data_IF_351518894002
#
_entry.id   IF_351518894002
#
_cell.length_a   1.000
_cell.length_b   1.000
_cell.length_c   1.000
_cell.angle_alpha   90.00
_cell.angle_beta   90.00
_cell.angle_gamma   90.00
#
_symmetry.space_group_name_H-M   'P 1'
#
loop_
_entity.id
_entity.type
_entity.pdbx_description
1 polymer ?
#
# COMPACT_ATOMS: atom_id res chain seq x y z
N UNK A 1 -13.23 22.04 -7.11
CA UNK A 1 -12.35 20.69 -6.39
C UNK A 1 -14.02 19.85 -6.02
N UNK A 2 -13.23 18.47 -6.59
CA UNK A 2 -14.09 17.69 -6.22
C UNK A 2 -14.24 17.27 -4.43
N UNK A 3 -15.26 16.95 -3.83
CA UNK A 3 -14.87 16.51 -2.22
C UNK A 3 -13.76 15.43 -1.85
N UNK A 4 -13.38 15.01 -2.35
CA UNK A 4 -12.25 13.88 -2.13
C UNK A 4 -10.84 14.43 -2.40
N UNK A 5 -11.09 15.14 -3.41
CA UNK A 5 -9.72 15.92 -2.83
C UNK A 5 -9.51 16.88 -2.04
N UNK A 6 -10.57 17.32 -1.25
CA UNK A 6 -10.66 18.03 0.09
C UNK A 6 -10.13 16.57 0.70
N UNK A 7 -10.68 15.93 1.00
CA UNK A 7 -10.84 14.95 2.03
C UNK A 7 -9.07 14.29 2.11
N UNK A 8 -8.55 14.21 0.83
CA UNK A 8 -6.90 13.46 0.76
C UNK A 8 -6.41 14.63 1.20
N UNK A 9 -6.36 15.90 0.94
CA UNK A 9 -5.50 16.87 1.24
C UNK A 9 -5.97 17.01 2.85
N UNK A 10 -7.06 17.06 2.95
CA UNK A 10 -6.94 16.93 4.80
C UNK A 10 -6.37 15.98 5.35
N UNK A 11 -5.97 14.68 4.66
CA UNK A 11 -5.45 13.64 5.77
C UNK A 11 -3.62 14.01 5.58
N UNK A 12 -3.29 14.17 3.72
CA UNK A 12 -1.55 15.01 3.95
C UNK A 12 -1.64 16.11 4.99
N UNK A 13 -2.29 16.43 5.31
CA UNK A 13 -2.10 18.05 6.16
C UNK A 13 -2.33 17.90 7.69
N UNK A 14 -2.78 16.56 7.93
CA UNK A 14 -3.00 16.19 9.03
C UNK A 14 -1.65 15.34 9.64
N UNK A 15 -1.28 14.52 8.61
CA UNK A 15 -0.31 13.65 8.68
C UNK A 15 1.31 13.67 9.47
N UNK A 16 1.47 13.05 10.43
CA UNK A 16 2.48 13.22 11.44
C UNK A 16 3.48 12.15 11.35
N UNK A 17 4.62 12.52 12.12
CA UNK A 17 5.76 11.61 12.16
C UNK A 17 5.36 10.51 12.99
N UNK A 18 5.56 9.66 13.27
CA UNK A 18 5.51 8.56 14.88
C UNK A 18 6.18 9.20 16.29
N UNK A 19 6.04 9.10 17.03
CA UNK A 19 6.97 9.92 18.57
C UNK A 19 8.17 8.78 18.63
N UNK A 20 8.80 8.52 19.05
CA UNK A 20 9.95 7.50 18.95
C UNK A 20 9.78 6.70 20.14
N UNK A 21 9.73 5.40 20.29
CA UNK A 21 9.50 4.95 21.49
C UNK A 21 10.42 5.28 22.70
N UNK A 22 9.49 5.41 23.81
CA UNK A 22 10.32 6.07 25.61
C UNK A 22 12.02 5.06 25.88
N UNK A 23 12.52 4.65 25.15
CA UNK A 23 13.47 3.83 25.77
C UNK A 23 14.28 3.68 25.09
N UNK A 24 14.83 4.64 24.31
CA UNK A 24 16.05 4.73 23.17
C UNK A 24 17.00 5.65 23.59
N UNK A 25 18.23 5.40 23.15
CA UNK A 25 19.35 5.84 23.43
C UNK A 25 19.40 7.30 22.42
N UNK A 26 19.77 8.19 23.12
CA UNK A 26 19.61 9.56 22.04
C UNK A 26 20.12 9.40 20.74
N UNK A 27 20.96 8.73 20.37
CA UNK A 27 21.87 8.80 18.89
C UNK A 27 20.95 7.86 18.26
N UNK A 28 20.08 6.85 18.90
CA UNK A 28 18.84 5.97 17.69
C UNK A 28 17.56 7.01 17.80
N UNK A 29 17.55 7.22 18.81
CA UNK A 29 16.30 8.10 18.84
C UNK A 29 16.64 9.49 17.43
N UNK A 30 17.57 10.15 17.53
CA UNK A 30 18.02 10.66 16.50
C UNK A 30 18.07 10.52 14.95
N UNK A 31 18.32 8.71 14.91
CA UNK A 31 17.72 8.22 13.48
C UNK A 31 16.88 7.38 13.58
N UNK A 32 15.85 7.38 14.39
CA UNK A 32 14.56 7.23 14.36
C UNK A 32 13.69 8.39 13.93
N UNK A 33 14.32 10.03 14.31
CA UNK A 33 13.03 10.60 13.87
C UNK A 33 13.81 11.47 12.60
N UNK A 34 15.40 11.10 12.26
CA UNK A 34 15.21 11.43 10.64
C UNK A 34 14.83 10.20 9.95
N UNK A 35 14.53 9.19 9.95
CA UNK A 35 13.73 7.76 9.71
C UNK A 35 12.26 8.42 9.48
N UNK A 36 11.67 8.84 10.61
CA UNK A 36 10.21 9.18 10.29
C UNK A 36 9.57 10.26 9.54
N UNK A 37 10.44 11.09 9.52
CA UNK A 37 10.88 12.70 8.74
C UNK A 37 10.70 12.49 7.38
N UNK A 38 11.44 11.49 7.12
CA UNK A 38 11.83 11.02 5.47
C UNK A 38 10.63 9.91 5.50
N UNK A 39 9.95 9.24 5.66
CA UNK A 39 8.94 8.40 5.61
C UNK A 39 7.50 9.46 5.53
N UNK A 40 7.85 10.10 6.36
CA UNK A 40 6.63 10.95 5.87
C UNK A 40 6.42 12.19 4.80
N UNK A 41 7.85 12.72 4.64
CA UNK A 41 8.49 13.15 3.48
C UNK A 41 7.93 12.64 2.16
N UNK A 42 8.11 11.36 1.46
CA UNK A 42 8.17 10.38 1.03
C UNK A 42 6.05 9.94 0.93
N UNK A 43 5.30 9.86 1.80
CA UNK A 43 4.27 9.53 2.35
C UNK A 43 3.27 10.98 1.38
N UNK A 44 4.03 12.34 2.00
CA UNK A 44 3.20 13.27 1.02
C UNK A 44 3.45 13.77 -0.49
N UNK A 45 4.52 13.57 -0.89
CA UNK A 45 4.99 13.61 -2.35
C UNK A 45 5.02 12.59 -3.31
N UNK A 46 3.86 10.94 -2.56
CA UNK A 46 3.50 9.94 -3.30
C UNK A 46 1.75 10.31 -2.99
N UNK A 47 1.52 10.62 -1.86
CA UNK A 47 -0.03 10.74 -1.72
C UNK A 47 -1.00 12.10 -2.45
N UNK A 48 0.38 13.08 -2.98
CA UNK A 48 0.25 14.17 -3.64
C UNK A 48 -0.40 14.14 -5.43
N UNK A 49 0.72 12.74 -5.43
CA UNK A 49 0.52 12.39 -7.13
C UNK A 49 -0.59 11.46 -7.65
N UNK A 50 -1.42 10.68 -6.09
CA UNK A 50 -2.93 10.12 -6.18
C UNK A 50 -3.99 11.22 -6.13
N UNK A 51 -4.81 10.73 -7.19
CA UNK A 51 -6.40 10.96 -7.64
C UNK A 51 -6.94 10.01 -7.29
N UNK A 52 -8.52 10.17 -7.12
CA UNK A 52 -9.37 8.71 -7.40
C UNK A 52 -9.16 8.78 -9.07
N UNK A 53 -9.52 7.11 -9.37
CA UNK A 53 -9.72 6.34 -10.83
C UNK A 53 -10.66 7.46 -11.47
N UNK A 54 -11.92 7.63 -11.16
CA UNK A 54 -13.24 8.57 -11.45
C UNK A 54 -12.94 10.39 -11.85
N UNK A 55 -12.04 10.69 -11.14
CA UNK A 55 -11.60 12.08 -11.33
C UNK A 55 -10.47 12.47 -12.35
N UNK A 56 -10.01 11.32 -12.95
CA UNK A 56 -9.16 11.56 -13.90
C UNK A 56 -9.39 11.61 -14.99
N UNK A 57 -8.96 12.11 -16.14
CA UNK A 57 -9.15 12.36 -17.38
C UNK A 57 -8.78 10.69 -17.98
N UNK A 58 -10.26 10.81 -18.61
CA UNK A 58 -10.28 8.69 -19.12
C UNK A 58 -10.33 9.38 -20.80
N UNK A 59 -9.24 8.42 -21.20
CA UNK A 59 -8.44 7.47 -20.82
C UNK A 59 -7.04 8.25 -20.39
N UNK A 60 -6.36 7.33 -19.31
CA UNK A 60 -5.52 8.14 -18.75
C UNK A 60 -4.53 8.17 -19.92
N UNK A 61 -3.26 9.12 -19.50
CA UNK A 61 -2.20 9.24 -20.30
C UNK A 61 -1.25 7.83 -20.36
N UNK A 62 -0.25 8.32 -21.80
CA UNK A 62 0.39 6.89 -21.72
C UNK A 62 1.49 6.72 -20.90
N UNK A 63 1.73 5.34 -19.88
CA UNK A 63 2.71 5.43 -18.68
C UNK A 63 2.07 5.83 -17.87
N UNK A 64 0.55 6.33 -17.43
CA UNK A 64 0.13 6.07 -16.40
C UNK A 64 -0.28 4.71 -15.79
N UNK A 65 -0.50 4.43 -14.38
CA UNK A 65 -0.93 2.91 -13.73
C UNK A 65 -2.35 2.49 -14.29
N UNK A 66 -3.34 3.24 -14.47
CA UNK A 66 -4.83 2.73 -15.50
C UNK A 66 -4.24 2.14 -16.02
N UNK A 67 -3.33 2.80 -17.40
CA UNK A 67 -3.85 2.63 -18.78
C UNK A 67 -2.25 0.62 -18.91
N UNK A 68 -1.53 1.41 -18.06
CA UNK A 68 -0.64 -0.22 -18.10
C UNK A 68 -1.19 -1.25 -17.26
N UNK A 69 -2.13 -0.74 -16.29
CA UNK A 69 -2.96 -1.96 -15.46
C UNK A 69 -4.15 -2.21 -16.44
N UNK A 70 -4.58 -2.07 -17.75
CA UNK A 70 -5.03 -2.29 -18.93
C UNK A 70 -6.46 -1.86 -18.99
N UNK A 71 -6.80 -0.52 -18.99
CA UNK A 71 -7.93 0.88 -19.20
C UNK A 71 -7.31 1.14 -20.80
N UNK A 72 -8.59 0.97 -21.24
CA UNK A 72 -8.64 0.73 -22.77
C UNK A 72 -7.90 2.55 -22.68
N UNK A 73 -7.46 2.30 -23.97
CA UNK A 73 -6.86 3.67 -24.85
C UNK A 73 -7.83 4.33 -25.63
N UNK A 74 -9.44 3.72 -25.69
CA UNK A 74 -10.70 4.02 -26.86
C UNK A 74 -10.16 4.26 -27.96
N UNK A 75 -9.05 3.78 -28.90
CA UNK A 75 -8.46 3.97 -29.90
C UNK A 75 -9.23 3.13 -30.76
N UNK A 76 -9.51 1.99 -30.28
CA UNK A 76 -9.88 0.82 -30.79
C UNK A 76 -11.03 0.07 -30.14
N UNK A 77 -11.95 -0.87 -30.42
CA UNK A 77 -13.02 -1.41 -29.70
C UNK A 77 -12.63 -2.39 -29.28
N UNK A 78 -12.79 -2.35 -27.77
CA UNK A 78 -12.51 -3.79 -26.66
C UNK A 78 -10.89 -3.80 -26.18
N UNK A 79 -10.21 -2.91 -26.71
CA UNK A 79 -9.43 -2.78 -26.31
C UNK A 79 -8.37 -2.48 -24.96
N UNK A 80 -8.69 -2.90 -24.01
CA UNK A 80 -8.70 -2.91 -22.41
C UNK A 80 -8.44 -4.55 -22.66
N UNK A 81 -7.23 -4.99 -21.74
CA UNK A 81 -6.55 -5.82 -21.57
C UNK A 81 -6.50 -6.78 -19.90
N UNK A 82 -6.76 -7.75 -19.37
CA UNK A 82 -6.51 -8.48 -18.49
C UNK A 82 -5.57 -9.48 -18.70
N UNK A 83 -5.02 -9.47 -19.28
CA UNK A 83 -3.16 -10.10 -19.70
C UNK A 83 -2.25 -9.57 -18.19
N UNK A 84 -1.38 -9.97 -17.71
CA UNK A 84 -0.47 -9.85 -17.28
C UNK A 84 0.67 -9.43 -18.15
N UNK A 85 1.18 -8.04 -17.41
CA UNK A 85 2.34 -7.63 -18.80
C UNK A 85 3.60 -7.22 -17.70
N UNK A 86 4.38 -7.52 -18.96
CA UNK A 86 5.69 -6.91 -17.99
C UNK A 86 5.63 -6.08 -17.16
N UNK A 87 5.35 -4.37 -17.80
CA UNK A 87 5.38 -3.68 -17.58
C UNK A 87 4.76 -3.59 -16.33
N UNK A 88 3.60 -4.50 -16.05
CA UNK A 88 2.77 -4.46 -14.92
C UNK A 88 3.46 -4.93 -13.60
N UNK A 89 4.55 -6.05 -13.68
CA UNK A 89 5.46 -6.65 -13.10
C UNK A 89 6.30 -5.94 -12.64
N UNK A 90 7.06 -4.91 -13.50
CA UNK A 90 7.87 -4.12 -13.25
C UNK A 90 7.83 -2.92 -12.56
N UNK A 91 6.52 -2.13 -12.71
CA UNK A 91 5.98 -1.56 -11.91
C UNK A 91 5.60 -1.68 -10.43
N UNK A 92 4.64 -2.56 -10.12
CA UNK A 92 4.92 -3.59 -8.83
C UNK A 92 6.42 -3.68 -8.09
N UNK A 93 6.93 -3.88 -8.81
CA UNK A 93 8.84 -3.90 -8.38
C UNK A 93 9.16 -2.59 -7.72
N UNK A 94 8.39 -1.63 -8.75
CA UNK A 94 9.25 -0.52 -8.33
C UNK A 94 8.47 0.90 -7.52
N UNK A 95 7.42 0.03 -7.29
CA UNK A 95 6.60 1.20 -6.98
C UNK A 95 6.25 1.63 -5.73
N UNK A 96 6.15 2.82 -5.85
CA UNK A 96 5.70 3.74 -4.56
C UNK A 96 4.48 3.10 -3.24
N UNK A 97 4.55 2.18 -3.78
CA UNK A 97 2.51 1.61 -3.25
C UNK A 97 3.51 0.50 -1.64
N UNK A 98 5.11 0.74 -1.63
CA UNK A 98 5.27 0.20 -0.22
C UNK A 98 4.85 1.31 0.70
N UNK A 99 4.94 2.45 0.67
CA UNK A 99 4.85 3.82 1.03
C UNK A 99 3.16 3.96 1.53
N UNK A 100 2.34 3.71 1.18
CA UNK A 100 1.07 3.76 1.61
C UNK A 100 0.45 2.53 2.19
N UNK A 101 1.66 1.13 2.77
CA UNK A 101 1.70 0.18 3.43
C UNK A 101 2.22 0.40 4.76
N UNK A 102 3.82 0.98 4.41
CA UNK A 102 4.45 1.09 5.67
C UNK A 102 4.35 2.49 6.53
N UNK A 103 3.41 3.55 6.28
CA UNK A 103 3.18 4.60 6.71
C UNK A 103 1.88 4.42 7.31
N UNK A 104 1.71 4.93 8.68
CA UNK A 104 0.76 4.72 9.82
C UNK A 104 -0.66 6.28 9.43
N UNK A 105 0.35 7.00 8.68
CA UNK A 105 -0.42 8.12 8.21
C UNK A 105 -1.46 7.34 6.67
N UNK A 106 -0.88 6.63 6.23
CA UNK A 106 -1.82 5.84 5.42
C UNK A 106 -2.66 5.35 5.90
N UNK A 107 -4.23 4.38 5.44
CA UNK A 107 -5.28 3.97 6.05
C UNK A 107 -5.41 2.44 6.81
N UNK A 108 -4.52 1.87 5.62
CA UNK A 108 -3.91 0.42 6.36
C UNK A 108 -2.62 0.36 7.34
N UNK A 109 -1.70 1.08 7.12
CA UNK A 109 -1.00 1.21 7.88
C UNK A 109 -1.22 1.69 9.56
N UNK A 110 -2.07 2.63 9.55
CA UNK A 110 -2.81 3.36 10.55
C UNK A 110 -3.46 2.06 11.26
N UNK A 111 -4.25 0.82 10.43
CA UNK A 111 -5.43 0.14 11.32
C UNK A 111 -4.09 -0.95 11.68
N UNK A 112 -3.07 -0.96 11.10
CA UNK A 112 -2.02 -1.92 11.02
C UNK A 112 -1.47 -1.69 12.51
N UNK A 113 -0.81 -0.03 12.45
CA UNK A 113 -0.22 0.17 13.90
C UNK A 113 -1.52 -0.08 15.35
N UNK A 114 -2.10 -0.09 15.10
CA UNK A 114 -3.11 -0.09 16.16
C UNK A 114 -3.29 -1.34 17.06
N UNK A 115 -3.43 -2.46 16.03
CA UNK A 115 -3.30 -4.23 16.41
C UNK A 115 -1.67 -4.58 16.90
N UNK A 116 -1.68 -5.02 17.95
CA UNK A 116 -0.64 -5.72 18.89
C UNK A 116 -0.01 -7.29 18.50
N UNK A 117 -1.32 -8.10 18.29
CA UNK A 117 -1.32 -9.07 17.46
C UNK A 117 -0.81 -9.44 16.33
N UNK A 118 0.08 -10.59 15.84
CA UNK A 118 0.45 -10.51 14.55
C UNK A 118 -0.72 -11.64 13.69
N UNK A 119 -1.16 -12.33 14.63
CA UNK A 119 -2.78 -12.74 13.92
C UNK A 119 -3.88 -11.57 13.99
N UNK A 120 -4.44 -11.01 14.24
CA UNK A 120 -5.38 -9.75 14.09
C UNK A 120 -4.80 -9.31 13.01
N UNK A 121 -3.36 -8.57 12.87
CA UNK A 121 -2.88 -8.08 11.53
C UNK A 121 -3.47 -9.07 10.49
N UNK A 122 -2.98 -9.79 10.37
CA UNK A 122 -2.81 -11.08 9.42
C UNK A 122 -4.37 -11.20 8.52
N UNK A 123 -5.19 -11.46 9.62
CA UNK A 123 -6.94 -11.42 9.35
C UNK A 123 -7.25 -10.10 8.42
N UNK A 124 -6.65 -8.72 8.97
CA UNK A 124 -6.96 -7.51 8.64
C UNK A 124 -6.62 -7.18 7.11
N UNK A 125 -5.42 -7.95 6.84
CA UNK A 125 -4.76 -7.68 5.63
C UNK A 125 -5.47 -8.78 4.59
N UNK A 126 -5.85 -9.79 4.76
CA UNK A 126 -6.54 -11.00 4.50
C UNK A 126 -8.12 -9.97 3.88
N UNK A 127 -8.65 -9.87 5.12
CA UNK A 127 -10.00 -8.98 4.86
C UNK A 127 -10.03 -7.65 3.66
N UNK A 128 -8.97 -7.12 4.16
CA UNK A 128 -8.50 -5.81 3.21
C UNK A 128 -8.09 -6.41 1.62
N UNK A 129 -7.38 -7.37 1.48
CA UNK A 129 -7.20 -7.08 0.37
C UNK A 129 -7.99 -8.51 -0.73
N UNK A 130 -8.39 -9.54 -0.16
CA UNK A 130 -8.92 -10.20 -0.32
C UNK A 130 -10.12 -10.90 -0.16
N UNK A 131 -10.50 -10.04 0.48
CA UNK A 131 -12.50 -10.22 1.30
C UNK A 131 -12.53 -10.94 1.57
N UNK A 132 -12.26 -11.50 2.24
CA UNK A 132 -12.05 -13.10 2.85
C UNK A 132 -11.18 -13.37 4.61
N UNK A 133 -11.19 -14.19 5.10
CA UNK A 133 -10.55 -14.89 6.40
C UNK A 133 -9.33 -15.24 5.65
N UNK A 134 -8.10 -15.17 6.51
CA UNK A 134 -7.43 -16.16 6.06
C UNK A 134 -7.82 -17.51 6.65
N UNK A 135 -6.82 -18.58 5.93
CA UNK A 135 -7.48 -19.97 6.29
C UNK A 135 -6.55 -20.45 7.64
N UNK A 136 -6.13 -21.37 8.04
CA UNK A 136 -5.62 -21.52 9.36
C UNK A 136 -4.64 -22.23 8.70
N UNK A 137 -4.00 -22.91 7.98
CA UNK A 137 -2.42 -23.29 7.28
C UNK A 137 -2.02 -21.74 6.81
N UNK A 138 -2.88 -20.87 5.92
CA UNK A 138 -2.20 -19.55 5.88
C UNK A 138 -1.39 -18.76 6.82
N UNK A 139 -2.71 -18.81 7.95
CA UNK A 139 -1.91 -18.54 9.55
C UNK A 139 -0.84 -18.93 9.94
N UNK A 140 -0.80 -20.13 9.53
CA UNK A 140 0.78 -21.32 10.57
C UNK A 140 1.70 -20.67 9.91
N UNK A 141 1.69 -20.98 8.66
CA UNK A 141 2.93 -20.09 7.60
C UNK A 141 3.48 -18.87 7.84
N UNK A 142 2.63 -18.30 7.99
CA UNK A 142 2.86 -16.27 8.11
C UNK A 142 3.57 -16.16 9.71
N UNK A 143 2.72 -17.40 10.49
CA UNK A 143 3.58 -16.76 11.74
C UNK A 143 4.78 -17.42 11.77
N UNK A 144 5.08 -18.81 11.27
CA UNK A 144 6.19 -19.33 11.02
C UNK A 144 7.50 -18.47 10.43
N UNK A 145 7.02 -17.97 9.62
CA UNK A 145 7.81 -16.33 8.95
C UNK A 145 7.96 -15.20 10.15
N UNK A 146 6.85 -15.03 10.80
CA UNK A 146 6.72 -13.78 11.46
C UNK A 146 7.92 -14.00 12.80
N UNK A 147 8.03 -15.53 13.15
CA UNK A 147 8.75 -15.55 14.41
C UNK A 147 10.28 -15.60 14.36
N UNK A 148 10.79 -15.65 12.65
CA UNK A 148 11.84 -15.19 11.83
C UNK A 148 12.42 -14.02 11.69
N UNK A 149 11.47 -13.05 11.40
CA UNK A 149 11.44 -11.61 10.82
C UNK A 149 10.68 -10.42 11.10
N UNK A 150 9.98 -11.08 12.01
CA UNK A 150 9.09 -10.20 12.91
C UNK A 150 8.21 -9.27 11.71
N UNK A 151 7.86 -7.72 12.18
CA UNK A 151 7.17 -6.91 11.41
C UNK A 151 7.59 -7.15 10.05
N UNK A 152 8.76 -7.15 9.70
CA UNK A 152 8.91 -7.43 7.91
C UNK A 152 7.86 -8.58 7.47
N UNK A 153 7.62 -9.59 7.98
CA UNK A 153 6.36 -10.17 7.11
C UNK A 153 5.48 -9.58 7.60
N UNK A 154 4.66 -8.65 8.14
CA UNK A 154 3.70 -7.90 7.77
C UNK A 154 3.66 -7.50 6.55
N UNK A 155 4.86 -6.50 6.05
CA UNK A 155 5.01 -5.85 4.59
C UNK A 155 5.13 -6.47 3.59
N UNK A 156 5.84 -7.85 3.89
CA UNK A 156 6.43 -8.63 2.59
C UNK A 156 4.60 -9.51 2.27
N UNK A 157 4.05 -9.67 3.73
CA UNK A 157 2.36 -10.14 3.34
C UNK A 157 1.70 -9.45 2.26
N UNK A 158 1.53 -8.03 2.86
CA UNK A 158 1.14 -7.04 1.72
C UNK A 158 1.83 -7.40 0.03
N UNK A 159 2.86 -7.24 0.14
CA UNK A 159 3.28 -7.21 -1.07
C UNK A 159 3.18 -8.87 -1.94
N UNK A 160 3.59 -9.69 -0.88
CA UNK A 160 3.02 -11.40 -1.81
C UNK A 160 1.36 -11.12 -2.45
N UNK A 161 0.22 -10.64 -1.57
CA UNK A 161 -0.80 -10.62 -2.16
C UNK A 161 -0.65 -9.78 -3.37
N UNK A 162 -0.66 -8.58 -3.32
CA UNK A 162 -0.85 -7.97 -4.35
C UNK A 162 0.07 -8.01 -5.35
N UNK A 163 0.82 -9.08 -5.46
CA UNK A 163 1.60 -9.59 -6.73
C UNK A 163 0.91 -11.11 -6.35
N UNK A 164 -0.15 -11.68 -5.93
CA UNK A 164 -0.79 -12.89 -6.14
C UNK A 164 -1.81 -12.67 -7.41
N UNK A 165 -1.86 -14.12 -7.88
CA UNK A 165 -3.04 -14.53 -8.65
C UNK A 165 -4.27 -14.25 -8.32
N UNK A 166 -4.29 -14.32 -7.21
CA UNK A 166 -5.95 -13.88 -6.09
C UNK A 166 -5.92 -12.40 -6.14
N UNK A 167 -5.18 -11.44 -6.42
CA UNK A 167 -5.57 -10.33 -6.51
C UNK A 167 -5.42 -9.58 -8.05
N UNK A 168 -6.12 -10.62 -8.88
CA UNK A 168 -6.02 -9.95 -10.20
C UNK A 168 -7.52 -9.30 -10.81
N UNK A 169 -7.70 -8.10 -10.64
CA UNK A 169 -8.60 -7.45 -11.41
C UNK A 169 -9.85 -8.37 -12.24
N UNK A 170 -10.81 -8.91 -11.78
CA UNK A 170 -11.82 -10.15 -12.60
C UNK A 170 -12.45 -9.17 -12.94
N UNK A 171 -12.92 -8.64 -13.98
CA UNK A 171 -13.97 -7.72 -15.46
C UNK A 171 -15.10 -9.18 -15.59
#
# INVERSE_FOLDING_TARGET
MSSATMEVNERISQAKPRKAPGNLDPNERRIWDLRERTSLRHFRDVVRQMARAVELESPAKRGHFLRDFGQSDREVIDNSSSHASVPQALYLLNSPLSVAIQNSNAFLGGLLAALNKPEDKIELIYRSMLTRKPTTLEVERILTDYETHGEETIEDLVWALLNSRQFTFIQ
#
